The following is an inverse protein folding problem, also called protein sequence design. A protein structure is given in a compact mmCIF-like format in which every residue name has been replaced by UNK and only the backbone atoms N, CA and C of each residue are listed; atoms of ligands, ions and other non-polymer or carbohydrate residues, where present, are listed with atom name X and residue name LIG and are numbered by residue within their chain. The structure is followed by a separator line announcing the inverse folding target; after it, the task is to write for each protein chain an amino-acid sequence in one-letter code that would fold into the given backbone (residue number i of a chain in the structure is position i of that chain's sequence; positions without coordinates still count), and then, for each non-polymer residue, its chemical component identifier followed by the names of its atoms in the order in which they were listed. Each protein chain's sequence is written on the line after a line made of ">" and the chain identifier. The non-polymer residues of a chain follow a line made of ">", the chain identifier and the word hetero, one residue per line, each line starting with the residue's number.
data_IF_055759790437
#
_entry.id   IF_055759790437
#
_cell.length_a   1.000
_cell.length_b   1.000
_cell.length_c   1.000
_cell.angle_alpha   90.00
_cell.angle_beta   90.00
_cell.angle_gamma   90.00
#
_symmetry.space_group_name_H-M   'P 1'
#
loop_
_entity.id
_entity.type
_entity.pdbx_description
1 polymer ?
#
# COMPACT_ATOMS: atom_id res chain seq x y z
N UNK A 1 3.60 -2.06 6.30
CA UNK A 1 4.17 -3.81 7.08
C UNK A 1 3.13 -4.73 7.54
N UNK A 2 3.36 -5.86 7.63
CA UNK A 2 2.86 -6.68 8.34
C UNK A 2 3.32 -6.89 9.97
N UNK A 3 2.77 -7.28 11.02
CA UNK A 3 2.98 -7.38 12.38
C UNK A 3 2.65 -8.73 12.54
N UNK A 4 3.59 -9.55 13.08
CA UNK A 4 3.17 -10.60 14.28
C UNK A 4 2.99 -10.38 15.09
N UNK A 5 1.93 -10.31 15.95
CA UNK A 5 1.63 -9.56 17.62
C UNK A 5 1.83 -10.80 18.49
N UNK A 6 2.37 -12.25 18.06
CA UNK A 6 2.82 -12.86 18.90
C UNK A 6 4.13 -13.33 18.64
N UNK A 7 4.96 -12.67 18.01
CA UNK A 7 6.41 -12.85 17.74
C UNK A 7 6.98 -11.69 17.62
N UNK A 8 6.52 -10.52 17.33
CA UNK A 8 7.00 -9.28 17.09
C UNK A 8 7.60 -9.15 15.70
N UNK A 9 7.84 -9.86 14.95
CA UNK A 9 8.26 -10.20 13.40
C UNK A 9 7.84 -9.07 12.78
N UNK A 10 8.05 -8.51 11.83
CA UNK A 10 7.94 -7.43 10.73
C UNK A 10 8.03 -8.26 9.48
N UNK A 11 6.84 -8.55 8.95
CA UNK A 11 6.74 -8.41 7.44
C UNK A 11 6.69 -7.14 6.53
N UNK A 12 8.18 -6.56 6.14
CA UNK A 12 8.12 -5.02 5.57
C UNK A 12 7.44 -5.67 3.62
N UNK A 13 6.79 -4.56 2.99
CA UNK A 13 6.37 -4.59 2.07
C UNK A 13 7.13 -3.69 0.55
N UNK A 14 7.51 -3.73 0.27
CA UNK A 14 8.68 -2.72 -0.36
C UNK A 14 7.77 -2.15 -1.50
N UNK A 15 7.49 -0.34 -1.55
CA UNK A 15 7.09 -0.38 -3.01
C UNK A 15 7.65 -0.23 -4.59
N UNK A 16 6.88 -0.55 -5.15
CA UNK A 16 7.60 -0.92 -6.41
C UNK A 16 8.20 0.42 -6.90
N UNK A 17 7.80 1.74 -6.87
CA UNK A 17 8.07 2.89 -7.42
C UNK A 17 8.85 3.44 -6.21
N UNK A 18 9.83 4.71 -5.98
CA UNK A 18 10.22 4.86 -5.30
C UNK A 18 9.38 6.58 -4.88
N UNK A 19 8.55 6.65 -6.07
CA UNK A 19 7.94 7.89 -6.04
C UNK A 19 6.36 7.36 -5.51
N UNK A 20 6.25 6.00 -4.92
CA UNK A 20 5.04 6.05 -4.20
C UNK A 20 5.86 5.82 -2.55
N UNK A 21 6.03 7.36 -2.25
CA UNK A 21 6.49 7.45 -1.33
C UNK A 21 5.23 7.82 0.12
N UNK A 22 5.46 8.05 1.30
CA UNK A 22 3.96 8.30 2.14
C UNK A 22 2.68 7.03 2.08
N UNK A 23 2.84 6.05 1.57
CA UNK A 23 1.42 5.25 1.92
C UNK A 23 0.73 5.81 3.44
N UNK A 24 -0.19 6.24 3.45
CA UNK A 24 -0.62 6.46 4.59
C UNK A 24 -2.46 5.65 4.80
N UNK A 25 -3.35 5.77 4.15
CA UNK A 25 -4.44 5.09 4.61
C UNK A 25 -5.09 3.85 4.21
N UNK A 26 -4.87 2.87 4.87
CA UNK A 26 -5.45 1.60 4.13
C UNK A 26 -7.18 0.92 4.88
N UNK A 27 -7.40 0.54 3.78
CA UNK A 27 -8.45 -0.02 4.00
C UNK A 27 -8.78 -1.72 3.32
N UNK A 28 -9.11 -2.61 4.13
CA UNK A 28 -9.80 -3.80 3.85
C UNK A 28 -10.27 -4.23 2.61
N UNK A 29 -9.82 -5.12 1.83
CA UNK A 29 -11.00 -5.52 0.69
C UNK A 29 -11.43 -6.56 0.91
N UNK A 30 -11.83 -7.42 -0.26
CA UNK A 30 -12.91 -8.86 -0.08
C UNK A 30 -11.08 -9.78 0.17
N UNK A 31 -11.41 -10.67 0.14
CA UNK A 31 -10.62 -11.35 -0.13
C UNK A 31 -9.28 -11.42 0.57
N UNK A 32 -8.75 -10.88 1.81
CA UNK A 32 -7.90 -9.90 1.97
C UNK A 32 -6.63 -9.01 1.57
N UNK A 33 -7.33 -8.82 0.40
CA UNK A 33 -6.72 -7.51 -0.39
C UNK A 33 -6.91 -6.23 0.63
N UNK A 34 -5.48 -5.36 0.67
CA UNK A 34 -5.55 -4.44 1.24
C UNK A 34 -5.31 -2.90 0.14
N UNK A 35 -6.78 -2.10 0.43
CA UNK A 35 -6.80 -0.77 -0.70
C UNK A 35 -5.63 0.37 0.03
N UNK A 36 -4.78 1.17 -0.02
CA UNK A 36 -4.95 2.61 0.40
C UNK A 36 -4.01 3.04 -0.75
N UNK A 37 -4.27 4.40 0.63
CA UNK A 37 -3.89 6.31 -0.62
C UNK A 37 -2.25 5.67 -0.24
N UNK A 38 -1.48 6.47 -1.68
CA UNK A 38 0.21 6.99 -1.43
C UNK A 38 -0.24 8.24 -1.27
N UNK A 39 -0.43 9.38 -0.44
CA UNK A 39 -0.73 10.60 -0.14
C UNK A 39 0.21 11.92 -1.18
N UNK A 40 1.42 11.65 -0.60
CA UNK A 40 2.53 12.37 -1.73
C UNK A 40 2.77 11.98 -2.64
N UNK A 41 2.96 10.23 -3.52
CA UNK A 41 3.29 9.93 -4.42
C UNK A 41 2.04 10.05 -5.44
N UNK A 42 0.93 10.20 -5.45
CA UNK A 42 -0.24 10.22 -5.97
C UNK A 42 -0.30 9.13 -6.74
N UNK A 43 -0.78 8.33 -6.03
CA UNK A 43 -1.14 6.52 -5.98
C UNK A 43 -2.17 6.62 -5.44
N UNK A 44 -3.22 5.26 -5.86
CA UNK A 44 -4.04 4.51 -4.75
C UNK A 44 -2.90 2.99 -4.95
N UNK A 45 -2.52 2.22 -4.01
CA UNK A 45 -2.03 1.28 -4.09
C UNK A 45 -3.10 -0.22 -3.85
N UNK A 46 -2.85 -1.11 -4.40
CA UNK A 46 -3.33 -2.70 -3.81
C UNK A 46 -2.47 -3.56 -3.50
N UNK A 47 -2.18 -4.15 -1.88
CA UNK A 47 -1.71 -5.04 -2.00
C UNK A 47 -2.14 -6.34 -1.42
N UNK A 48 -2.11 -7.22 -2.46
CA UNK A 48 -2.52 -8.91 -2.23
C UNK A 48 -1.56 -9.31 -1.23
N UNK A 49 -2.26 -10.29 0.02
CA UNK A 49 -1.43 -10.59 1.26
C UNK A 49 -1.52 -11.95 0.73
N UNK A 50 -1.78 -12.38 0.02
CA UNK A 50 -1.26 -14.16 -0.30
C UNK A 50 0.15 -13.94 -0.93
N UNK A 51 0.11 -12.75 -1.91
CA UNK A 51 1.84 -13.28 -2.76
C UNK A 51 2.56 -11.87 -2.05
N UNK A 52 1.70 -10.89 -1.26
CA UNK A 52 2.81 -9.84 -0.68
C UNK A 52 3.10 -8.64 -2.16
N UNK A 53 2.76 -9.01 -3.21
CA UNK A 53 2.77 -7.83 -4.28
C UNK A 53 1.74 -6.96 -4.40
N UNK A 54 2.49 -5.62 -4.36
CA UNK A 54 2.00 -4.18 -4.38
C UNK A 54 1.63 -3.83 -6.18
N UNK A 55 0.24 -3.49 -6.60
CA UNK A 55 0.25 -2.95 -7.66
C UNK A 55 -0.31 -1.05 -7.34
N UNK A 56 0.56 -0.11 -8.16
CA UNK A 56 0.35 1.26 -7.84
C UNK A 56 -0.36 1.95 -9.28
N UNK A 57 -1.70 2.38 -8.74
CA UNK A 57 -2.11 2.80 -9.92
C UNK A 57 -2.27 4.29 -9.49
N UNK A 58 -1.71 5.19 -10.93
CA UNK A 58 -1.45 6.86 -10.93
C UNK A 58 -2.90 7.05 -10.87
N UNK A 59 -3.39 7.89 -9.76
CA UNK A 59 -4.31 9.24 -10.27
C UNK A 59 -4.38 10.32 -11.59
N UNK A 60 -5.41 10.51 -12.26
CA UNK A 60 -5.16 11.03 -13.45
C UNK A 60 -5.24 13.28 -12.89
N UNK A 61 -5.60 13.22 -11.66
CA UNK A 61 -5.49 14.50 -10.86
C UNK A 61 -3.63 14.76 -10.40
N UNK A 62 -3.48 15.75 -11.17
CA UNK A 62 -1.96 15.46 -10.75
C UNK A 62 -1.54 16.40 -8.90
N UNK A 63 -1.30 16.23 -7.96
CA UNK A 63 -0.81 16.37 -6.91
C UNK A 63 -2.36 16.20 -6.00
N UNK A 64 -3.16 15.21 -6.47
CA UNK A 64 -4.38 14.86 -6.03
C UNK A 64 -4.52 14.64 -3.98
N UNK A 65 -3.51 14.21 -3.97
CA UNK A 65 -2.88 14.37 -2.07
C UNK A 65 -3.74 13.50 -1.56
N UNK A 66 -4.27 12.24 -2.03
CA UNK A 66 -5.27 11.09 -1.77
C UNK A 66 -4.61 10.53 -0.12
#
# INVERSE_FOLDING_TARGET
>A
GKLDPSTGKITKYPMPDPKAHDPHTLVFGHDRDIWFTVQQGNFVGHLDMATGKIQLMPLPTAQARP
#
